data_IF_770454524385
#
_entry.id   IF_770454524385
#
_cell.length_a   1.000
_cell.length_b   1.000
_cell.length_c   1.000
_cell.angle_alpha   90.00
_cell.angle_beta   90.00
_cell.angle_gamma   90.00
#
_symmetry.space_group_name_H-M   'P 1'
#
loop_
_entity.id
_entity.type
_entity.pdbx_description
1 polymer ?
#
# COMPACT_ATOMS: atom_id res chain seq x y z
N UNK A 1 20.54 24.48 7.38
CA UNK A 1 22.20 24.78 7.46
C UNK A 1 22.32 25.72 8.14
N UNK A 2 22.69 25.69 9.83
CA UNK A 2 23.00 26.84 10.49
C UNK A 2 24.55 27.62 10.06
N UNK A 3 24.98 29.03 10.34
CA UNK A 3 26.36 28.97 9.82
C UNK A 3 26.98 28.52 11.74
N UNK A 4 28.35 27.51 10.93
CA UNK A 4 28.89 27.23 11.86
C UNK A 4 30.39 27.92 11.95
N UNK A 5 30.75 28.72 10.70
CA UNK A 5 31.92 29.37 10.52
C UNK A 5 31.74 30.62 10.88
N UNK A 6 32.82 31.42 11.13
CA UNK A 6 32.87 33.16 11.54
C UNK A 6 32.07 33.93 10.38
N UNK A 7 31.90 35.15 10.93
CA UNK A 7 31.16 36.24 9.95
C UNK A 7 31.99 36.22 8.57
N UNK A 8 32.90 36.01 8.36
CA UNK A 8 33.80 35.66 6.71
C UNK A 8 32.71 34.65 5.89
N UNK A 9 32.14 33.90 6.25
CA UNK A 9 31.39 33.23 5.39
C UNK A 9 29.82 33.20 5.30
N UNK A 10 29.19 34.83 5.75
CA UNK A 10 28.13 34.76 5.73
C UNK A 10 28.55 35.31 4.14
N UNK A 11 26.84 34.95 3.55
CA UNK A 11 26.59 35.63 1.99
C UNK A 11 27.54 34.88 1.10
N UNK A 12 27.88 33.55 1.40
CA UNK A 12 28.48 32.59 0.77
C UNK A 12 27.13 31.88 0.32
N UNK A 13 26.94 32.16 -1.31
CA UNK A 13 26.22 30.91 -2.04
C UNK A 13 26.53 29.49 -1.83
N UNK A 14 25.52 28.82 -0.79
CA UNK A 14 25.84 27.26 -0.73
C UNK A 14 23.89 26.85 -1.17
N UNK A 15 24.71 25.75 -1.67
CA UNK A 15 23.01 24.55 -2.23
C UNK A 15 22.90 23.14 -2.66
N UNK A 16 22.41 22.70 -2.13
CA UNK A 16 21.83 21.51 -1.48
C UNK A 16 21.76 19.95 -2.84
N UNK A 17 22.48 18.85 -2.51
CA UNK A 17 22.48 18.03 -3.08
C UNK A 17 21.77 16.80 -2.40
N UNK A 18 20.21 16.13 -2.65
CA UNK A 18 19.90 14.86 -2.22
C UNK A 18 19.80 13.70 -3.09
N UNK A 19 20.34 12.57 -2.73
CA UNK A 19 20.20 11.15 -3.70
C UNK A 19 20.63 9.65 -2.59
N UNK A 20 19.92 9.25 -2.83
CA UNK A 20 19.98 7.40 -2.43
C UNK A 20 21.34 6.88 -2.83
N UNK A 21 21.90 6.20 -1.84
CA UNK A 21 23.21 6.01 -2.48
C UNK A 21 22.87 4.56 -2.29
N UNK A 22 23.15 3.03 -3.08
CA UNK A 22 23.57 1.52 -3.20
C UNK A 22 24.26 1.27 -3.37
N UNK A 23 24.76 -0.56 -3.22
CA UNK A 23 25.49 -1.12 -3.97
C UNK A 23 24.54 -1.50 -5.27
N UNK A 24 22.98 -1.54 -5.61
CA UNK A 24 22.61 -1.61 -6.63
C UNK A 24 23.07 -1.04 -7.80
N UNK A 25 23.16 -1.64 -9.01
CA UNK A 25 22.58 -1.08 -10.28
C UNK A 25 22.12 -0.30 -10.93
N UNK A 26 22.36 1.23 -10.68
CA UNK A 26 21.74 2.00 -10.79
C UNK A 26 20.57 3.02 -10.35
N UNK A 27 19.96 4.13 -10.17
CA UNK A 27 19.76 4.82 -9.20
C UNK A 27 18.21 4.24 -8.68
N UNK A 28 18.26 4.44 -7.36
CA UNK A 28 16.90 3.87 -6.83
C UNK A 28 15.71 5.13 -6.57
N UNK A 29 16.48 6.69 -6.72
CA UNK A 29 15.80 7.66 -7.10
C UNK A 29 16.38 8.60 -7.85
N UNK A 30 15.67 9.54 -8.23
CA UNK A 30 16.19 11.04 -8.50
C UNK A 30 17.05 11.37 -7.93
N UNK A 31 17.93 11.97 -8.33
CA UNK A 31 19.08 12.85 -6.69
C UNK A 31 18.13 14.41 -7.67
N UNK A 32 18.24 14.91 -6.19
CA UNK A 32 17.43 16.50 -6.29
C UNK A 32 18.23 17.33 -6.04
N UNK A 33 18.52 18.70 -6.79
CA UNK A 33 19.43 19.96 -6.54
C UNK A 33 18.45 21.09 -6.09
N UNK A 34 18.91 21.63 -5.24
CA UNK A 34 17.91 22.56 -4.54
C UNK A 34 18.72 24.06 -5.04
N UNK A 35 18.13 25.11 -5.69
CA UNK A 35 18.45 26.18 -5.77
C UNK A 35 19.60 26.76 -4.67
N UNK A 36 20.71 27.73 -5.04
CA UNK A 36 21.82 28.40 -4.32
C UNK A 36 21.02 29.40 -3.58
N UNK A 37 21.20 29.42 -2.31
CA UNK A 37 20.95 30.57 -1.60
C UNK A 37 22.08 31.18 -0.12
N UNK A 38 22.23 32.39 -0.02
CA UNK A 38 23.30 32.93 0.77
C UNK A 38 22.46 32.40 2.26
N UNK A 39 24.28 31.92 2.56
CA UNK A 39 24.51 31.00 3.95
C UNK A 39 24.42 32.51 4.86
N UNK A 40 23.24 32.60 6.07
CA UNK A 40 23.06 33.34 6.65
C UNK A 40 23.84 33.53 7.28
N UNK A 41 24.27 35.12 8.56
CA UNK A 41 25.18 34.88 9.50
C UNK A 41 24.70 34.06 10.60
N UNK A 42 25.81 34.40 11.20
CA UNK A 42 25.73 33.16 12.75
C UNK A 42 24.25 32.92 13.41
N UNK A 43 24.27 34.72 13.90
CA UNK A 43 23.22 34.80 14.54
C UNK A 43 21.85 35.15 13.90
N UNK A 44 21.68 34.83 12.50
CA UNK A 44 20.27 35.39 11.96
C UNK A 44 19.94 33.90 11.58
N UNK A 45 20.06 32.34 11.79
CA UNK A 45 19.43 31.25 11.84
C UNK A 45 19.62 30.24 11.14
N UNK A 46 19.07 29.60 9.54
CA UNK A 46 19.54 28.86 9.09
C UNK A 46 19.16 28.90 7.28
N UNK A 47 19.27 27.91 6.69
CA UNK A 47 19.09 28.06 5.22
C UNK A 47 18.35 26.93 5.40
N UNK A 48 16.96 26.99 4.61
CA UNK A 48 15.91 25.91 4.51
C UNK A 48 15.88 25.58 3.25
N UNK A 49 15.69 24.38 3.06
CA UNK A 49 15.29 23.99 1.68
C UNK A 49 14.04 23.32 1.85
N UNK A 50 13.34 23.36 1.51
CA UNK A 50 11.46 23.05 1.30
C UNK A 50 11.56 22.10 -0.03
N UNK A 51 10.14 20.75 -0.04
CA UNK A 51 9.97 20.88 -0.79
C UNK A 51 11.21 19.30 -2.08
N UNK A 52 11.87 18.66 -0.80
CA UNK A 52 12.81 17.81 -1.38
C UNK A 52 11.81 16.61 -2.27
N UNK A 53 11.93 16.37 -3.53
CA UNK A 53 11.33 15.71 -3.98
C UNK A 53 12.20 14.60 -5.04
N UNK A 54 12.66 13.54 -4.46
CA UNK A 54 13.56 12.69 -5.31
C UNK A 54 12.72 10.75 -5.63
N UNK A 55 11.64 11.59 -6.63
CA UNK A 55 10.83 10.08 -7.28
C UNK A 55 11.68 8.90 -7.51
N UNK A 56 11.29 7.98 -7.09
CA UNK A 56 11.58 6.79 -6.94
C UNK A 56 11.52 6.05 -8.40
N UNK A 57 12.58 5.11 -8.81
CA UNK A 57 13.42 4.90 -9.88
C UNK A 57 12.60 3.81 -10.47
N UNK A 58 11.21 3.65 -11.20
CA UNK A 58 10.25 2.33 -11.04
C UNK A 58 11.50 1.10 -11.37
N UNK A 59 12.19 1.24 -12.75
CA UNK A 59 12.64 0.20 -13.21
C UNK A 59 13.98 -0.50 -12.36
N UNK A 60 14.27 0.38 -11.90
CA UNK A 60 15.37 -0.49 -10.50
C UNK A 60 14.97 -0.91 -9.24
N UNK A 61 14.22 0.16 -8.55
CA UNK A 61 13.08 -0.72 -7.45
C UNK A 61 11.83 -2.26 -7.75
N UNK A 62 11.50 -2.34 -8.87
CA UNK A 62 11.14 -2.84 -9.54
C UNK A 62 11.47 -4.38 -9.81
N UNK A 63 13.16 -4.55 -9.82
CA UNK A 63 13.93 -5.38 -10.15
C UNK A 63 14.58 -6.07 -8.64
N UNK A 64 13.81 -5.51 -7.54
CA UNK A 64 14.61 -5.49 -6.31
C UNK A 64 14.01 -6.96 -5.45
N UNK A 65 14.86 -8.19 -5.94
CA UNK A 65 14.15 -9.54 -4.97
C UNK A 65 14.60 -9.84 -3.73
N UNK A 66 15.20 -8.97 -3.09
CA UNK A 66 15.58 -8.99 -1.77
C UNK A 66 15.54 -7.37 -1.03
N UNK A 67 15.86 -6.84 0.29
CA UNK A 67 16.02 -5.95 0.90
C UNK A 67 17.35 -5.12 0.15
N UNK A 68 17.57 -4.60 0.32
CA UNK A 68 18.76 -3.52 0.18
C UNK A 68 19.30 -2.36 1.36
N UNK A 69 19.97 -2.47 1.48
CA UNK A 69 21.00 -1.36 2.44
C UNK A 69 21.51 -0.38 1.41
N UNK A 70 21.02 0.80 2.01
CA UNK A 70 21.30 2.23 1.18
C UNK A 70 21.40 3.52 1.99
N UNK A 71 21.85 4.47 1.47
CA UNK A 71 22.09 5.52 2.24
C UNK A 71 21.31 6.86 1.47
N UNK A 72 20.38 7.49 2.19
CA UNK A 72 20.29 9.01 1.78
C UNK A 72 21.29 9.63 2.04
N UNK A 73 22.14 10.39 1.27
CA UNK A 73 23.34 11.11 1.36
C UNK A 73 22.78 12.60 0.94
N UNK A 74 22.74 14.07 2.19
CA UNK A 74 22.54 15.02 1.90
C UNK A 74 23.94 15.99 1.88
N UNK A 75 24.19 16.59 0.58
CA UNK A 75 25.11 16.99 0.75
C UNK A 75 24.98 18.94 0.69
N UNK A 76 25.86 19.79 0.85
CA UNK A 76 26.44 21.37 0.76
C UNK A 76 27.06 21.46 0.23
N UNK A 77 26.83 22.26 -0.87
CA UNK A 77 28.32 23.21 -1.32
C UNK A 77 28.24 24.22 -1.58
N UNK A 78 29.58 25.07 -1.89
CA UNK A 78 29.74 26.51 -1.49
C UNK A 78 30.80 26.77 -2.61
N UNK A 79 29.84 27.07 -4.25
CA UNK A 79 30.19 26.80 -5.41
C UNK A 79 30.52 25.45 -5.92
N UNK A 80 31.79 25.07 -6.50
CA UNK A 80 32.01 23.43 -6.51
C UNK A 80 32.97 22.49 -5.13
N UNK A 81 32.88 23.80 -4.33
CA UNK A 81 33.46 22.72 -2.97
C UNK A 81 32.36 21.95 -1.73
N UNK A 82 32.50 20.92 -1.29
CA UNK A 82 31.39 20.45 -0.57
C UNK A 82 32.14 20.76 0.61
N UNK A 83 31.06 21.07 1.53
CA UNK A 83 31.25 22.03 2.67
C UNK A 83 30.73 21.06 3.96
N UNK A 84 29.26 20.28 3.47
CA UNK A 84 29.23 19.70 4.32
C UNK A 84 28.75 17.88 3.73
N UNK A 85 28.62 16.91 4.64
CA UNK A 85 27.50 15.57 4.15
C UNK A 85 27.09 14.89 5.10
N UNK A 86 26.02 14.81 4.87
CA UNK A 86 24.98 13.75 6.01
C UNK A 86 24.86 12.46 5.33
N UNK A 87 25.23 11.84 5.88
CA UNK A 87 24.40 10.03 5.41
C UNK A 87 23.54 9.48 6.73
N UNK A 88 22.49 8.81 5.99
CA UNK A 88 21.33 8.15 6.73
C UNK A 88 21.16 6.90 6.34
N UNK A 89 20.86 6.14 7.32
CA UNK A 89 20.83 4.50 6.94
C UNK A 89 19.55 4.44 6.37
N UNK A 90 19.31 3.79 4.90
CA UNK A 90 17.65 3.33 4.57
C UNK A 90 18.45 2.20 4.37
N UNK A 91 16.98 1.20 4.26
CA UNK A 91 16.19 -0.23 3.75
C UNK A 91 15.39 0.23 2.96
N UNK A 92 15.65 -0.77 1.25
CA UNK A 92 14.67 -0.24 0.23
C UNK A 92 14.02 -1.88 0.27
N UNK A 93 12.91 -1.98 0.39
CA UNK A 93 12.23 -3.48 0.70
C UNK A 93 12.29 -3.63 -0.92
N UNK A 94 12.53 -5.29 -0.85
CA UNK A 94 12.09 -5.90 -2.14
C UNK A 94 10.67 -5.24 -2.79
N UNK A 95 10.20 -5.59 -3.91
CA UNK A 95 9.23 -4.53 -4.58
C UNK A 95 8.14 -5.50 -4.27
N UNK A 96 7.95 -6.81 -3.88
CA UNK A 96 7.28 -7.57 -3.69
C UNK A 96 6.82 -7.86 -1.80
N UNK A 97 7.89 -7.19 -0.81
CA UNK A 97 7.94 -6.89 0.24
C UNK A 97 7.59 -6.10 1.15
N UNK A 98 6.35 -6.38 1.99
CA UNK A 98 5.85 -5.49 3.27
C UNK A 98 6.39 -5.50 4.49
N UNK A 99 6.24 -4.38 5.07
CA UNK A 99 6.97 -3.89 6.29
C UNK A 99 5.83 -4.07 7.53
N UNK A 100 5.49 -5.01 8.27
CA UNK A 100 4.54 -5.08 9.46
C UNK A 100 5.33 -4.02 10.50
N UNK A 101 4.66 -2.88 10.46
CA UNK A 101 4.67 -1.83 11.58
C UNK A 101 3.03 -0.78 11.37
N UNK A 102 3.33 -0.42 12.48
CA UNK A 102 1.53 0.28 13.15
C UNK A 102 1.82 1.96 11.41
N UNK A 103 2.50 2.25 11.90
CA UNK A 103 2.76 3.43 10.29
C UNK A 103 2.56 2.72 9.01
N UNK A 104 2.98 1.61 8.74
CA UNK A 104 2.90 1.25 7.58
C UNK A 104 1.75 0.35 6.77
N UNK A 105 0.39 0.36 8.12
CA UNK A 105 -0.64 -1.09 8.06
C UNK A 105 -0.66 -0.41 6.25
N UNK A 106 -1.43 0.63 6.04
CA UNK A 106 -1.88 1.26 4.82
C UNK A 106 -1.27 0.66 3.42
N UNK A 107 -0.20 0.58 3.65
CA UNK A 107 0.65 0.14 2.52
C UNK A 107 0.13 -1.37 1.96
N UNK A 108 -0.55 -2.08 2.79
CA UNK A 108 -0.53 -3.75 2.54
C UNK A 108 -1.73 -3.64 1.39
N UNK A 109 -2.54 -2.68 1.46
CA UNK A 109 -3.66 -2.11 -0.09
C UNK A 109 -2.90 -1.83 -1.01
N UNK A 110 -1.40 -1.47 -1.19
CA UNK A 110 -0.94 -1.48 -2.44
C UNK A 110 -0.60 -3.06 -2.97
N UNK A 111 -0.73 -4.29 -2.56
CA UNK A 111 -0.93 -5.65 -3.06
C UNK A 111 -2.01 -6.43 -3.00
N UNK A 112 -3.41 -5.33 -2.68
CA UNK A 112 -4.69 -5.71 -3.62
C UNK A 112 -4.75 -5.36 -5.03
N UNK A 113 -4.92 -6.19 -5.84
CA UNK A 113 -4.02 -6.66 -7.02
C UNK A 113 -6.11 -6.45 -7.96
N UNK A 114 -6.85 -5.92 -7.68
CA UNK A 114 -8.35 -6.39 -8.53
C UNK A 114 -8.33 -6.08 -10.12
N UNK A 115 -6.69 -5.58 -10.46
CA UNK A 115 -7.06 -5.48 -11.98
C UNK A 115 -6.11 -6.53 -12.41
N UNK A 116 -5.87 -8.00 -11.71
CA UNK A 116 -4.86 -9.14 -12.45
C UNK A 116 -5.82 -9.52 -13.11
N UNK A 117 -5.15 -10.26 -14.36
CA UNK A 117 -5.57 -10.97 -15.00
C UNK A 117 -5.68 -12.38 -14.62
N UNK A 118 -4.96 -12.57 -13.58
CA UNK A 118 -4.98 -13.81 -13.25
C UNK A 118 -6.09 -14.10 -12.30
N UNK A 119 -7.09 -13.26 -11.73
CA UNK A 119 -8.00 -13.45 -11.21
C UNK A 119 -9.45 -13.63 -11.69
N UNK A 120 -9.56 -13.48 -13.29
CA UNK A 120 -10.41 -13.36 -14.16
C UNK A 120 -11.05 -14.75 -13.78
N UNK A 121 -10.25 -16.26 -14.28
CA UNK A 121 -10.86 -17.49 -14.04
C UNK A 121 -11.59 -17.88 -12.91
N UNK A 122 -11.45 -17.03 -11.42
CA UNK A 122 -11.98 -16.96 -10.57
C UNK A 122 -13.51 -16.63 -10.13
N UNK A 123 -13.28 -14.94 -10.64
CA UNK A 123 -14.62 -14.18 -10.90
C UNK A 123 -15.50 -14.97 -11.60
N UNK A 124 -14.99 -15.62 -13.12
CA UNK A 124 -16.00 -16.75 -14.08
C UNK A 124 -16.35 -17.38 -12.96
N UNK A 125 -15.76 -18.19 -12.29
CA UNK A 125 -16.49 -19.38 -11.10
C UNK A 125 -17.59 -18.81 -10.32
N UNK A 126 -17.15 -17.67 -9.42
CA UNK A 126 -17.44 -16.65 -8.42
C UNK A 126 -19.16 -16.68 -9.05
N UNK A 127 -19.19 -15.92 -10.71
CA UNK A 127 -20.44 -15.60 -11.17
C UNK A 127 -21.42 -16.69 -11.70
N UNK A 128 -20.41 -18.05 -11.90
CA UNK A 128 -21.32 -19.74 -12.35
C UNK A 128 -21.83 -20.12 -10.74
N UNK A 129 -20.97 -20.28 -9.63
CA UNK A 129 -21.56 -20.33 -8.65
C UNK A 129 -23.08 -19.57 -7.74
N UNK A 130 -22.46 -18.19 -7.80
CA UNK A 130 -23.91 -17.43 -7.64
C UNK A 130 -24.94 -17.55 -8.55
N UNK A 131 -24.73 -17.90 -9.90
CA UNK A 131 -25.65 -18.61 -10.80
C UNK A 131 -26.93 -19.50 -9.94
N UNK A 132 -25.94 -20.75 -9.99
CA UNK A 132 -26.68 -21.89 -9.16
C UNK A 132 -27.71 -21.67 -8.13
N UNK A 133 -26.86 -20.63 -6.96
CA UNK A 133 -27.22 -20.31 -6.02
C UNK A 133 -28.93 -19.32 -5.76
N UNK A 134 -28.65 -18.67 -6.69
CA UNK A 134 -29.58 -17.66 -7.04
C UNK A 134 -30.29 -17.22 -8.09
N UNK A 135 -30.06 -17.77 -8.96
CA UNK A 135 -30.75 -17.76 -10.05
C UNK A 135 -30.22 -16.73 -10.77
N UNK A 136 -29.74 -15.62 -10.48
CA UNK A 136 -28.64 -14.48 -11.12
C UNK A 136 -27.39 -14.45 -11.05
N UNK A 137 -26.65 -14.23 -12.05
CA UNK A 137 -24.78 -14.34 -11.96
C UNK A 137 -24.53 -12.56 -11.92
N UNK A 138 -25.19 -11.46 -11.92
CA UNK A 138 -24.98 -10.19 -11.89
C UNK A 138 -24.15 -9.81 -10.32
N UNK A 139 -23.09 -9.19 -10.58
CA UNK A 139 -21.96 -9.22 -9.91
C UNK A 139 -22.60 -7.23 -9.48
N UNK A 140 -23.76 -6.69 -8.88
CA UNK A 140 -24.47 -5.79 -9.15
C UNK A 140 -24.00 -4.99 -7.21
N UNK A 141 -22.91 -6.08 -6.60
CA UNK A 141 -22.11 -5.43 -5.40
C UNK A 141 -23.04 -4.56 -4.71
N UNK A 142 -23.20 -3.67 -4.01
CA UNK A 142 -24.38 -3.15 -3.41
C UNK A 142 -25.01 -2.44 -3.11
N UNK A 143 -25.83 -2.65 -5.01
CA UNK A 143 -26.90 -2.01 -5.49
C UNK A 143 -28.14 -3.25 -5.05
N UNK A 144 -27.54 -4.42 -4.94
CA UNK A 144 -28.47 -5.35 -4.90
C UNK A 144 -28.44 -5.74 -3.54
N UNK A 145 -28.45 -5.13 -2.31
CA UNK A 145 -28.79 -5.22 -0.88
C UNK A 145 -27.61 -5.73 -0.17
N UNK A 146 -28.29 -6.02 0.87
CA UNK A 146 -26.70 -6.32 2.14
C UNK A 146 -26.99 -8.17 1.84
N UNK A 147 -28.07 -9.23 1.74
CA UNK A 147 -28.21 -10.40 1.13
C UNK A 147 -26.90 -10.71 -0.31
N UNK A 148 -27.17 -9.73 -1.26
CA UNK A 148 -26.48 -9.82 -2.58
C UNK A 148 -25.12 -9.79 -2.10
N UNK A 149 -24.60 -8.81 -0.90
CA UNK A 149 -23.22 -8.97 -0.98
C UNK A 149 -22.82 -9.92 0.07
N UNK A 150 -23.17 -10.48 0.75
CA UNK A 150 -23.08 -11.37 1.22
C UNK A 150 -23.02 -12.82 0.19
N UNK A 151 -23.74 -12.87 -0.70
CA UNK A 151 -23.69 -13.75 -1.70
C UNK A 151 -22.31 -13.88 -2.23
N UNK A 152 -22.46 -12.68 -2.82
CA UNK A 152 -21.06 -12.61 -3.57
C UNK A 152 -19.94 -13.06 -3.06
N UNK A 153 -19.60 -12.15 -1.76
CA UNK A 153 -18.75 -12.62 -0.69
C UNK A 153 -18.16 -13.70 -0.52
N UNK A 154 -19.68 -14.90 -0.63
CA UNK A 154 -18.92 -16.82 -0.06
C UNK A 154 -19.08 -16.88 -1.45
N UNK A 155 -19.66 -16.20 -2.65
CA UNK A 155 -19.42 -16.87 -3.93
C UNK A 155 -17.95 -16.98 -4.71
N UNK A 156 -16.94 -15.85 -4.22
CA UNK A 156 -15.65 -16.16 -4.55
C UNK A 156 -15.06 -16.35 -3.06
N UNK A 157 -15.49 -16.51 -2.21
CA UNK A 157 -14.49 -17.61 -1.47
C UNK A 157 -14.37 -19.12 -1.66
N UNK A 158 -15.61 -19.47 -1.87
CA UNK A 158 -15.83 -20.21 -2.76
C UNK A 158 -15.43 -20.95 -3.94
N UNK A 159 -15.10 -19.88 -4.80
CA UNK A 159 -14.22 -20.38 -6.22
C UNK A 159 -12.92 -20.32 -5.76
N UNK A 160 -12.46 -19.58 -4.73
CA UNK A 160 -10.95 -19.47 -4.15
C UNK A 160 -10.62 -20.81 -3.75
N UNK A 161 -11.52 -21.19 -2.98
CA UNK A 161 -11.23 -22.81 -2.70
C UNK A 161 -11.01 -23.46 -3.19
N UNK A 162 -11.76 -23.72 -4.76
CA UNK A 162 -11.51 -24.46 -5.53
C UNK A 162 -10.57 -24.85 -6.51
N UNK A 163 -9.40 -23.76 -6.29
CA UNK A 163 -8.08 -23.13 -6.87
C UNK A 163 -7.21 -24.06 -5.62
N UNK A 164 -7.74 -24.93 -4.85
CA UNK A 164 -6.86 -25.58 -3.80
C UNK A 164 -5.63 -24.63 -3.58
N UNK A 165 -5.25 -24.25 -3.04
CA UNK A 165 -4.08 -23.26 -2.29
C UNK A 165 -3.77 -24.34 -0.88
N UNK A 166 -2.61 -24.43 -0.56
CA UNK A 166 -2.02 -25.30 -0.37
C UNK A 166 -0.93 -23.85 1.12
N UNK A 167 -1.76 -23.88 2.74
CA UNK A 167 -1.22 -22.86 2.94
C UNK A 167 0.51 -23.10 3.42
N UNK A 168 1.29 -21.69 3.49
CA UNK A 168 2.23 -21.65 3.37
C UNK A 168 2.45 -20.84 4.86
N UNK A 169 3.08 -21.34 6.21
CA UNK A 169 3.78 -20.25 6.69
C UNK A 169 4.49 -19.63 6.48
N UNK A 170 4.62 -17.92 6.81
CA UNK A 170 5.68 -17.07 6.67
C UNK A 170 6.84 -17.19 7.81
N UNK A 171 7.83 -16.84 7.19
CA UNK A 171 9.23 -17.18 7.97
C UNK A 171 8.78 -16.64 9.10
N UNK A 172 9.45 -17.41 10.40
CA UNK A 172 9.38 -16.80 11.61
C UNK A 172 10.04 -14.74 12.08
N UNK A 173 8.16 -14.54 12.45
CA UNK A 173 8.47 -13.54 12.90
C UNK A 173 8.43 -12.31 12.05
N UNK A 174 6.83 -11.79 12.26
CA UNK A 174 6.43 -10.33 11.40
C UNK A 174 7.24 -9.02 12.71
N UNK A 175 7.95 -9.40 13.69
CA UNK A 175 8.50 -8.30 14.37
C UNK A 175 9.83 -7.68 14.09
N UNK A 176 9.63 -6.94 12.83
CA UNK A 176 11.34 -6.49 12.36
C UNK A 176 11.68 -6.88 10.83
N UNK A 177 11.00 -7.81 10.67
CA UNK A 177 11.29 -7.82 8.81
C UNK A 177 10.36 -7.98 8.10
N UNK A 178 10.57 -7.56 7.18
CA UNK A 178 9.76 -7.55 5.82
C UNK A 178 9.09 -9.01 5.30
N UNK A 179 7.68 -8.79 4.76
CA UNK A 179 7.14 -10.07 4.24
C UNK A 179 6.65 -9.87 2.96
N UNK A 180 7.54 -11.02 2.24
CA UNK A 180 7.17 -11.11 0.96
C UNK A 180 5.54 -11.80 0.56
N UNK A 181 4.75 -10.57 -0.43
CA UNK A 181 3.66 -11.00 -0.72
C UNK A 181 3.50 -11.49 -2.31
N UNK A 182 2.80 -12.35 -2.37
CA UNK A 182 3.11 -13.15 -3.92
C UNK A 182 1.95 -12.68 -4.85
N UNK A 183 2.17 -12.08 -5.96
CA UNK A 183 0.92 -11.79 -6.67
C UNK A 183 0.13 -12.80 -6.99
N UNK A 184 -1.40 -12.74 -7.60
CA UNK A 184 -2.21 -13.30 -7.85
C UNK A 184 -2.15 -14.10 -8.45
N UNK A 185 -0.81 -14.07 -9.77
CA UNK A 185 -1.07 -14.94 -10.52
C UNK A 185 0.25 -15.89 -9.93
N UNK A 186 1.16 -16.03 -9.13
CA UNK A 186 2.30 -17.10 -8.52
C UNK A 186 1.41 -17.45 -7.34
N UNK A 187 0.26 -17.07 -6.54
CA UNK A 187 -0.41 -17.81 -5.81
C UNK A 187 -1.06 -18.59 -6.19
N UNK A 188 -1.82 -18.42 -8.00
CA UNK A 188 -2.94 -18.76 -8.77
C UNK A 188 -2.23 -20.31 -9.19
N UNK A 189 -0.93 -19.74 -9.91
CA UNK A 189 -0.36 -20.81 -10.48
C UNK A 189 0.56 -21.87 -9.52
N UNK A 190 1.15 -21.76 -8.57
CA UNK A 190 1.85 -22.48 -7.54
C UNK A 190 1.01 -22.80 -6.32
N UNK A 191 0.02 -22.56 -5.88
CA UNK A 191 -1.01 -23.18 -5.53
C UNK A 191 -0.28 -22.95 -4.23
N UNK A 192 0.25 -21.72 -3.86
CA UNK A 192 0.82 -21.94 -2.43
C UNK A 192 0.31 -20.24 -1.82
N UNK A 193 -0.06 -20.22 -0.62
CA UNK A 193 -0.16 -18.96 0.32
C UNK A 193 0.42 -18.55 1.53
N UNK A 194 0.24 -17.62 1.74
CA UNK A 194 0.53 -16.90 3.56
C UNK A 194 -0.99 -16.36 3.71
N UNK A 195 -1.01 -16.31 5.42
CA UNK A 195 -2.25 -15.63 5.65
C UNK A 195 -2.35 -13.93 4.80
N UNK A 196 -1.48 -13.04 4.62
CA UNK A 196 -1.34 -12.03 3.50
C UNK A 196 -1.45 -12.49 2.41
N UNK A 197 -1.08 -13.32 1.43
CA UNK A 197 -1.31 -13.79 0.15
C UNK A 197 -2.64 -14.41 0.18
N UNK A 198 -3.48 -15.05 0.84
CA UNK A 198 -5.16 -15.38 0.99
C UNK A 198 -5.83 -14.09 1.25
N UNK A 199 -5.31 -13.24 2.19
CA UNK A 199 -5.63 -12.14 2.34
C UNK A 199 -6.26 -10.70 1.08
N UNK A 200 -4.75 -10.30 0.59
CA UNK A 200 -4.76 -9.94 -0.27
C UNK A 200 -5.45 -10.61 -2.02
N UNK A 201 -5.33 -11.48 -1.95
CA UNK A 201 -6.46 -12.01 -3.13
C UNK A 201 -7.72 -11.93 -2.47
N UNK A 202 -8.20 -12.37 -1.61
CA UNK A 202 -9.54 -12.24 -1.53
C UNK A 202 -10.06 -10.67 -1.50
N UNK A 203 -9.51 -9.80 -1.19
CA UNK A 203 -9.82 -8.19 -1.30
C UNK A 203 -9.43 -7.77 -2.53
N UNK A 204 -8.37 -8.30 -3.35
CA UNK A 204 -8.67 -8.15 -4.74
C UNK A 204 -9.45 -8.87 -5.84
N UNK A 205 -10.35 -9.94 -5.39
CA UNK A 205 -11.50 -10.83 -6.07
C UNK A 205 -12.71 -9.40 -5.41
N UNK A 206 -12.98 -9.47 -4.02
CA UNK A 206 -13.77 -8.70 -4.08
C UNK A 206 -14.15 -7.21 -4.28
N UNK A 207 -12.70 -6.48 -4.71
CA UNK A 207 -12.92 -5.10 -5.02
C UNK A 207 -13.41 -5.20 -6.54
N UNK A 208 -13.07 -6.44 -7.37
CA UNK A 208 -13.48 -6.33 -8.74
C UNK A 208 -15.49 -7.12 -8.99
N UNK A 209 -15.41 -7.45 -7.95
CA UNK A 209 -17.02 -7.68 -7.57
C UNK A 209 -17.98 -6.55 -7.31
N UNK A 210 -17.00 -5.63 -7.25
CA UNK A 210 -18.10 -4.34 -6.56
C UNK A 210 -18.22 -4.45 -4.98
N UNK A 211 -17.49 -4.85 -3.92
CA UNK A 211 -17.57 -4.79 -3.13
C UNK A 211 -16.56 -3.72 -2.42
N UNK A 212 -16.37 -3.08 -0.90
CA UNK A 212 -15.25 -2.40 -0.97
C UNK A 212 -14.47 -3.39 0.24
N UNK A 213 -13.62 -3.94 -0.35
CA UNK A 213 -13.03 -5.00 0.94
C UNK A 213 -12.03 -3.99 1.93
N UNK A 214 -11.60 -5.12 3.06
CA UNK A 214 -11.04 -4.29 4.18
C UNK A 214 -9.92 -5.32 4.62
N UNK A 215 -9.10 -4.83 4.98
CA UNK A 215 -7.67 -6.13 5.37
C UNK A 215 -8.08 -5.53 6.81
N UNK A 216 -7.66 -7.07 8.11
CA UNK A 216 -7.61 -7.12 9.25
C UNK A 216 -6.03 -7.70 9.73
N UNK A 217 -5.44 -6.63 10.55
CA UNK A 217 -4.23 -7.09 10.71
C UNK A 217 -3.95 -6.92 12.24
N UNK A 218 -3.71 -8.24 12.70
CA UNK A 218 -3.55 -8.73 14.17
C UNK A 218 -2.33 -9.44 14.49
N UNK A 219 -1.98 -9.49 15.89
CA UNK A 219 -0.21 -10.46 16.31
C UNK A 219 -0.02 -11.18 15.20
N UNK A 220 0.82 -11.07 14.39
CA UNK A 220 1.17 -12.21 13.17
C UNK A 220 0.60 -13.08 12.31
N UNK A 221 -0.89 -12.51 11.84
CA UNK A 221 -1.57 -12.83 11.05
C UNK A 221 -2.64 -11.79 10.84
N UNK A 222 -3.06 -12.14 9.60
CA UNK A 222 -4.03 -11.42 8.88
C UNK A 222 -5.13 -11.75 7.91
N UNK A 223 -6.32 -11.37 8.29
CA UNK A 223 -7.56 -11.92 7.18
C UNK A 223 -8.11 -10.81 6.56
N UNK A 224 -9.01 -10.99 6.01
CA UNK A 224 -9.47 -9.88 4.93
C UNK A 224 -10.89 -9.86 5.12
N UNK A 225 -11.98 -8.90 4.53
CA UNK A 225 -13.33 -8.53 4.94
C UNK A 225 -13.67 -7.87 4.08
N UNK A 226 -15.17 -7.34 4.02
CA UNK A 226 -15.92 -6.77 3.52
C UNK A 226 -16.92 -5.44 4.27
N UNK A 227 -16.96 -4.30 3.78
CA UNK A 227 -17.74 -3.39 4.34
C UNK A 227 -19.37 -4.18 3.99
N UNK A 228 -20.44 -3.95 4.92
CA UNK A 228 -21.37 -3.83 4.41
C UNK A 228 -22.01 -2.90 3.44
N UNK A 229 -21.82 -2.24 3.55
CA UNK A 229 -22.14 -0.61 2.10
C UNK A 229 -21.02 0.43 1.51
N UNK A 230 -20.77 0.76 0.88
CA UNK A 230 -19.83 1.50 0.17
C UNK A 230 -20.49 3.09 0.47
N UNK A 231 -21.35 3.37 1.23
CA UNK A 231 -21.70 4.54 2.04
C UNK A 231 -21.00 4.44 3.35
N UNK A 232 -20.32 3.54 3.63
CA UNK A 232 -19.57 3.39 5.28
C UNK A 232 -17.84 3.50 4.68
N UNK A 233 -17.57 3.65 3.93
CA UNK A 233 -16.17 3.67 3.55
C UNK A 233 -15.32 5.17 4.71
N UNK A 234 -14.56 4.55 5.54
CA UNK A 234 -14.09 5.47 6.47
C UNK A 234 -12.77 6.30 5.43
N UNK A 235 -12.67 7.29 6.35
CA UNK A 235 -11.97 8.73 5.41
C UNK A 235 -10.63 7.87 6.17
N UNK A 236 -10.41 7.41 7.09
CA UNK A 236 -9.12 7.20 7.27
C UNK A 236 -8.44 5.63 6.51
N UNK A 237 -7.33 5.87 6.14
CA UNK A 237 -6.45 4.29 5.32
C UNK A 237 -6.65 3.24 6.20
N UNK A 238 -6.69 3.83 7.81
CA UNK A 238 -6.56 2.59 8.32
C UNK A 238 -7.01 3.09 9.84
N UNK A 239 -8.00 1.94 10.37
CA UNK A 239 -9.03 1.96 11.18
C UNK A 239 -8.45 1.35 12.50
N UNK A 240 -7.44 2.10 13.82
CA UNK A 240 -6.42 1.42 14.49
C UNK A 240 -7.27 1.53 16.27
N UNK A 241 -8.34 2.29 15.91
CA UNK A 241 -9.25 2.33 17.46
C UNK A 241 -10.18 1.43 17.75
N UNK A 242 -9.46 0.65 18.77
CA UNK A 242 -10.46 -0.70 19.12
C UNK A 242 -11.85 -0.36 19.65
N UNK A 243 -12.05 0.76 19.66
CA UNK A 243 -13.65 0.87 20.41
C UNK A 243 -14.65 0.68 18.84
N UNK A 244 -13.75 1.59 18.05
CA UNK A 244 -14.48 1.93 16.53
C UNK A 244 -14.81 0.46 16.16
N UNK A 245 -13.28 -0.30 15.78
CA UNK A 245 -13.33 -1.46 15.58
C UNK A 245 -14.60 -2.44 16.32
N UNK A 246 -14.55 -2.49 17.12
CA UNK A 246 -15.41 -3.11 17.90
C UNK A 246 -17.42 -2.69 17.63
N UNK A 247 -17.36 -1.25 17.61
CA UNK A 247 -18.54 -0.53 17.29
C UNK A 247 -19.00 -1.21 15.49
N UNK A 248 -17.46 -0.91 14.72
CA UNK A 248 -18.25 -1.82 13.42
C UNK A 248 -18.87 -3.23 13.02
N UNK A 249 -18.26 -3.80 13.51
CA UNK A 249 -18.48 -5.31 13.91
C UNK A 249 -19.35 -5.55 14.85
N UNK A 250 -19.57 -4.80 15.92
CA UNK A 250 -21.31 -5.32 16.26
C UNK A 250 -22.13 -4.71 15.77
N UNK A 251 -22.12 -3.78 14.67
CA UNK A 251 -23.16 -3.22 14.34
C UNK A 251 -23.24 -3.30 12.24
N UNK A 252 -22.76 -4.77 12.55
CA UNK A 252 -22.35 -5.40 11.48
C UNK A 252 -22.40 -4.72 9.94
N UNK A 253 -21.22 -3.26 10.47
CA UNK A 253 -21.26 -2.54 9.09
C UNK A 253 -19.51 -3.04 8.45
N UNK A 254 -18.78 -3.68 9.25
CA UNK A 254 -18.04 -4.88 8.46
C UNK A 254 -17.70 -6.59 8.76
N UNK A 255 -18.02 -7.27 7.91
CA UNK A 255 -17.43 -8.55 7.65
C UNK A 255 -16.31 -8.90 7.76
N UNK A 256 -15.90 -9.42 8.65
CA UNK A 256 -14.58 -10.35 8.91
C UNK A 256 -14.77 -11.71 7.81
N UNK A 257 -13.75 -11.99 7.40
CA UNK A 257 -13.58 -13.92 6.59
C UNK A 257 -11.89 -13.99 7.48
N UNK A 258 -11.90 -15.56 7.66
CA UNK A 258 -10.64 -16.12 7.99
C UNK A 258 -10.35 -16.19 6.61
N UNK A 259 -9.30 -15.72 6.12
CA UNK A 259 -9.38 -16.14 4.80
C UNK A 259 -8.13 -17.32 4.77
N UNK A 260 -7.50 -17.77 5.42
CA UNK A 260 -6.41 -18.82 5.73
C UNK A 260 -7.31 -20.17 5.87
N UNK A 261 -8.63 -20.49 5.84
CA UNK A 261 -9.80 -21.10 6.15
C UNK A 261 -10.10 -21.65 4.49
N UNK A 262 -9.86 -20.65 3.40
CA UNK A 262 -10.12 -21.32 1.82
C UNK A 262 -9.01 -22.17 1.32
N UNK A 263 -7.97 -22.55 2.37
CA UNK A 263 -6.71 -23.16 2.01
C UNK A 263 -7.23 -24.51 2.11
N UNK A 264 -6.69 -25.55 1.46
CA UNK A 264 -6.88 -27.31 1.34
C UNK A 264 -6.50 -27.83 2.84
N UNK A 265 -6.83 -28.86 2.89
CA UNK A 265 -6.38 -30.04 4.15
C UNK A 265 -7.25 -29.70 5.44
N UNK A 266 -6.72 -29.46 6.53
CA UNK A 266 -7.38 -29.17 7.32
C UNK A 266 -7.44 -27.74 8.15
N UNK A 267 -6.88 -27.26 7.25
CA UNK A 267 -7.52 -25.26 7.56
C UNK A 267 -8.82 -25.09 6.75
N UNK A 268 -9.59 -26.31 5.63
CA UNK A 268 -10.56 -25.92 4.78
C UNK A 268 -12.13 -25.51 6.10
N UNK A 269 -11.99 -24.38 5.71
CA UNK A 269 -13.85 -24.12 6.38
C UNK A 269 -14.89 -23.26 5.29
N UNK A 270 -15.97 -23.90 5.43
CA UNK A 270 -16.89 -23.04 4.39
C UNK A 270 -16.90 -21.63 4.99
N UNK A 271 -17.89 -20.42 4.32
CA UNK A 271 -17.65 -19.69 3.89
C UNK A 271 -18.53 -18.72 5.78
N UNK A 272 -19.51 -19.41 5.93
CA UNK A 272 -20.13 -19.25 7.35
C UNK A 272 -19.10 -19.75 8.61
N UNK A 273 -18.01 -21.17 8.71
CA UNK A 273 -17.10 -21.13 9.65
C UNK A 273 -16.63 -19.77 9.56
N UNK A 274 -15.97 -19.97 8.38
CA UNK A 274 -14.89 -18.68 7.78
C UNK A 274 -14.64 -17.40 8.98
N UNK A 275 -16.62 -16.76 8.95
CA UNK A 275 -16.57 -15.75 9.66
C UNK A 275 -16.77 -15.97 11.05
N UNK A 276 -16.95 -17.38 11.65
CA UNK A 276 -16.92 -17.07 13.24
C UNK A 276 -15.30 -17.06 13.20
N UNK A 277 -14.65 -18.04 12.75
CA UNK A 277 -13.49 -18.20 13.04
C UNK A 277 -12.52 -16.41 14.03
N UNK A 278 -13.14 -15.34 13.46
CA UNK A 278 -12.33 -14.29 13.95
C UNK A 278 -13.63 -13.13 15.20
N UNK A 279 -14.48 -13.88 15.34
CA UNK A 279 -14.96 -13.78 16.35
C UNK A 279 -14.14 -13.08 17.86
N UNK A 280 -13.35 -14.11 17.94
CA UNK A 280 -12.32 -14.00 19.26
C UNK A 280 -11.19 -12.68 19.57
N UNK A 281 -11.30 -12.37 18.15
CA UNK A 281 -10.86 -10.77 17.71
C UNK A 281 -11.30 -9.37 18.27
N UNK A 282 -12.45 -9.33 18.19
CA UNK A 282 -13.75 -8.94 18.46
C UNK A 282 -13.95 -8.96 19.84
N UNK A 283 -13.65 -9.60 21.04
CA UNK A 283 -14.01 -9.99 22.65
C UNK A 283 -11.93 -9.79 23.02
N UNK A 284 -12.09 -11.37 23.49
CA UNK A 284 -11.04 -11.96 24.54
C UNK A 284 -9.27 -11.42 23.63
N UNK A 285 -9.07 -11.52 22.49
CA UNK A 285 -8.35 -11.49 21.50
C UNK A 285 -8.16 -9.63 21.29
N UNK A 286 -9.11 -8.57 21.48
CA UNK A 286 -8.97 -7.41 20.77
C UNK A 286 -7.71 -6.88 21.28
N UNK A 287 -7.17 -7.09 22.23
CA UNK A 287 -5.71 -6.58 22.14
C UNK A 287 -4.31 -7.00 21.14
N UNK A 288 -4.54 -7.83 20.29
CA UNK A 288 -3.76 -8.11 19.40
C UNK A 288 -4.50 -7.64 18.29
N UNK A 289 -5.38 -6.79 18.46
CA UNK A 289 -5.48 -6.10 17.18
C UNK A 289 -4.77 -5.17 16.46
N UNK A 290 -4.24 -5.07 15.41
CA UNK A 290 -3.12 -3.70 15.34
C UNK A 290 -4.41 -2.66 14.21
N UNK A 291 -4.69 -3.03 13.54
CA UNK A 291 -5.76 -2.18 13.12
C UNK A 291 -6.40 -3.18 11.45
N UNK A 292 -7.54 -2.12 11.29
CA UNK A 292 -8.60 -2.50 9.87
C UNK A 292 -7.77 -1.50 8.64
N UNK A 293 -7.38 -2.33 7.83
CA UNK A 293 -6.69 -1.37 6.44
C UNK A 293 -7.88 -1.45 5.74
N UNK A 294 -8.37 0.42 4.93
CA UNK A 294 -9.55 0.28 4.45
C UNK A 294 -9.36 0.70 2.96
N UNK A 295 -8.81 -0.59 2.05
CA UNK A 295 -8.40 -0.82 0.71
C UNK A 295 -8.82 0.26 -0.20
N UNK A 296 -9.80 1.00 -0.29
CA UNK A 296 -10.61 2.00 -1.52
C UNK A 296 -9.87 3.16 -0.64
N UNK A 297 -10.20 3.56 0.21
CA UNK A 297 -9.33 4.65 1.31
C UNK A 297 -8.18 4.70 0.78
N UNK A 298 -6.96 3.26 0.95
CA UNK A 298 -5.86 3.21 0.48
C UNK A 298 -5.38 3.79 -1.01
N UNK A 299 -6.32 3.59 -2.14
CA UNK A 299 -6.03 3.91 -2.80
C UNK A 299 -6.69 5.22 -3.69
N UNK A 300 -7.62 6.01 -2.74
CA UNK A 300 -7.91 7.24 -3.49
C UNK A 300 -6.77 8.23 -2.81
N UNK A 301 -6.41 7.71 -1.73
CA UNK A 301 -5.07 8.67 -1.10
C UNK A 301 -3.72 8.76 -1.49
N UNK A 302 -3.27 7.68 -2.77
CA UNK A 302 -2.75 7.28 -3.69
C UNK A 302 -1.70 6.49 -3.35
N UNK A 303 -1.63 5.70 -2.71
CA UNK A 303 -1.27 3.94 -2.25
C UNK A 303 -1.55 3.11 -3.76
N UNK A 304 -0.51 3.32 -4.41
CA UNK A 304 -0.47 2.33 -5.49
C UNK A 304 -0.02 0.92 -5.73
N UNK A 305 -0.05 0.19 -6.34
CA UNK A 305 0.53 -1.36 -6.79
C UNK A 305 1.94 -1.07 -6.56
N UNK A 306 3.16 -2.10 -6.11
CA UNK A 306 4.03 -1.87 -6.33
C UNK A 306 4.89 -1.80 -7.44
N UNK A 307 5.79 -1.35 -7.64
CA UNK A 307 6.85 -1.23 -9.25
C UNK A 307 6.92 -2.38 -9.80
N UNK A 308 6.50 -3.95 -9.57
CA UNK A 308 6.50 -5.03 -10.00
C UNK A 308 7.04 -4.67 -11.56
N UNK A 309 7.97 -5.33 -12.05
CA UNK A 309 8.01 -5.57 -13.27
C UNK A 309 6.88 -6.06 -14.32
N UNK A 310 6.08 -5.91 -15.55
CA UNK A 310 5.44 -6.71 -16.38
C UNK A 310 5.05 -8.42 -16.43
N UNK A 311 6.12 -9.06 -16.52
CA UNK A 311 6.12 -10.00 -17.05
C UNK A 311 5.63 -10.54 -15.58
N UNK A 312 5.46 -10.54 -14.28
CA UNK A 312 5.38 -10.97 -13.34
C UNK A 312 3.89 -10.07 -12.81
N UNK A 313 3.41 -9.57 -13.09
CA UNK A 313 1.62 -8.91 -13.04
C UNK A 313 0.82 -9.39 -14.08
N UNK A 314 1.39 -9.20 -15.68
CA UNK A 314 0.58 -9.64 -16.61
C UNK A 314 1.36 -10.24 -17.87
N UNK A 315 0.67 -11.62 -17.66
CA UNK A 315 0.78 -12.34 -19.08
C UNK A 315 1.20 -11.54 -20.20
N UNK A 316 2.08 -10.59 -20.39
CA UNK A 316 2.45 -10.09 -21.53
C UNK A 316 3.98 -10.31 -22.16
N UNK A 317 4.28 -11.12 -23.15
CA UNK A 317 5.17 -11.04 -23.76
C UNK A 317 5.67 -10.13 -23.96
N UNK A 318 7.39 -9.40 -23.50
CA UNK A 318 7.85 -8.36 -24.46
C UNK A 318 7.28 -6.99 -24.17
N UNK A 319 7.54 -5.96 -23.38
CA UNK A 319 7.83 -4.77 -23.72
C UNK A 319 6.19 -3.64 -23.45
N UNK A 320 6.59 -3.08 -22.23
CA UNK A 320 6.57 -2.02 -22.03
C UNK A 320 6.10 -1.67 -20.23
N UNK A 321 6.94 -0.63 -19.66
CA UNK A 321 6.60 -0.07 -17.88
C UNK A 321 5.42 0.67 -18.12
N UNK A 322 4.37 -0.15 -17.87
CA UNK A 322 3.14 1.05 -18.04
C UNK A 322 2.67 1.11 -16.79
N UNK A 323 2.69 2.63 -15.95
CA UNK A 323 1.87 2.70 -15.10
C UNK A 323 0.68 2.23 -15.57
N UNK A 324 -0.11 1.12 -14.67
CA UNK A 324 -1.37 0.76 -14.57
C UNK A 324 -2.20 2.17 -13.98
N UNK A 325 -2.63 3.30 -15.36
CA UNK A 325 -3.35 3.75 -14.73
C UNK A 325 -4.97 3.65 -14.83
N UNK A 326 -5.20 3.77 -13.00
CA UNK A 326 -6.51 3.72 -12.60
C UNK A 326 -7.11 3.93 -13.19
N UNK A 327 -8.12 3.54 -14.54
CA UNK A 327 -8.95 4.20 -15.21
C UNK A 327 -10.49 3.67 -14.51
N UNK A 328 -11.09 3.82 -13.57
CA UNK A 328 -12.49 3.83 -13.15
C UNK A 328 -13.53 3.64 -14.27
N UNK A 329 -13.87 2.55 -14.62
CA UNK A 329 -14.99 2.47 -15.85
C UNK A 329 -16.02 3.08 -14.84
N UNK A 330 -16.74 4.50 -15.26
CA UNK A 330 -17.87 4.59 -15.13
C UNK A 330 -18.72 4.91 -16.60
N UNK A 331 -20.37 4.53 -16.85
CA UNK A 331 -21.02 4.12 -18.11
C UNK A 331 -20.74 5.04 -18.93
N UNK A 332 -20.78 4.85 -20.25
CA UNK A 332 -20.03 5.67 -21.71
C UNK A 332 -21.03 7.12 -22.20
N UNK A 333 -20.04 7.43 -22.54
CA UNK A 333 -20.48 8.54 -23.58
C UNK A 333 -19.92 9.88 -24.12
N UNK A 334 -19.02 9.62 -24.32
CA UNK A 334 -18.94 11.16 -25.97
C UNK A 334 -17.47 11.22 -26.44
N UNK A 335 -17.64 11.20 -28.00
CA UNK A 335 -16.55 11.05 -28.95
C UNK A 335 -15.88 12.02 -28.89
N UNK A 336 -14.34 11.80 -28.97
CA UNK A 336 -13.76 12.91 -30.23
C UNK A 336 -13.01 13.45 -29.33
N UNK A 337 -11.25 13.36 -29.76
CA UNK A 337 -10.00 13.93 -30.02
C UNK A 337 -8.92 13.66 -29.58
N UNK A 338 -7.84 13.90 -30.29
CA UNK A 338 -6.86 13.14 -30.99
C UNK A 338 -5.50 13.65 -29.91
N UNK A 339 -4.84 12.62 -30.27
CA UNK A 339 -3.40 13.15 -29.46
C UNK A 339 -2.59 14.13 -29.09
N UNK A 340 -2.43 14.45 -28.20
CA UNK A 340 -1.31 15.76 -27.40
C UNK A 340 -0.20 15.31 -26.11
N UNK A 341 0.70 15.62 -26.49
CA UNK A 341 2.37 14.83 -26.08
C UNK A 341 2.32 15.19 -24.53
N UNK A 342 2.77 14.16 -23.39
CA UNK A 342 2.95 14.47 -22.21
C UNK A 342 3.84 15.57 -22.33
N UNK A 343 3.19 16.83 -21.37
CA UNK A 343 4.36 17.66 -20.89
C UNK A 343 3.80 17.58 -19.35
N UNK A 344 5.32 17.60 -18.74
CA UNK A 344 5.13 17.37 -16.70
C UNK A 344 5.01 18.66 -16.31
N UNK A 345 3.42 18.83 -16.52
CA UNK A 345 3.36 20.14 -15.55
C UNK A 345 2.30 19.23 -14.22
N UNK A 346 2.72 20.25 -13.03
CA UNK A 346 2.19 19.06 -12.19
C UNK A 346 0.42 19.42 -12.20
N UNK A 347 0.23 18.48 -11.60
CA UNK A 347 -1.13 17.98 -11.47
C UNK A 347 -1.40 18.77 -9.94
N UNK A 348 -1.86 20.04 -10.06
CA UNK A 348 -2.67 20.72 -8.61
C UNK A 348 -3.50 20.41 -8.13
N UNK A 349 -3.26 19.15 -7.80
CA UNK A 349 -5.13 18.73 -6.99
C UNK A 349 -5.04 17.21 -6.54
N UNK A 350 -4.32 16.32 -6.20
CA UNK A 350 -4.06 15.19 -5.45
C UNK A 350 -3.69 15.55 -4.01
N UNK A 351 -4.58 15.59 -3.06
CA UNK A 351 -4.25 15.69 -1.49
C UNK A 351 -3.42 14.43 -1.24
N UNK A 352 -1.97 14.61 -0.84
CA UNK A 352 -1.02 13.68 -0.69
C UNK A 352 -1.78 12.89 0.42
N UNK A 353 -1.48 11.89 0.69
CA UNK A 353 -1.54 10.35 2.04
C UNK A 353 -1.73 11.01 2.95
N UNK A 354 -3.01 10.91 3.73
CA UNK A 354 -2.82 10.95 5.30
C UNK A 354 -1.49 11.19 6.73
N UNK A 355 -1.01 10.07 5.72
CA UNK A 355 0.27 9.68 6.42
C UNK A 355 1.74 10.99 6.31
N UNK A 356 1.55 10.82 5.00
CA UNK A 356 2.56 12.19 4.46
C UNK A 356 1.94 13.34 4.76
N UNK A 357 0.77 13.89 4.92
CA UNK A 357 0.09 14.81 5.68
C UNK A 357 0.54 15.09 7.23
N UNK A 358 0.21 13.85 7.75
CA UNK A 358 0.72 13.77 9.25
C UNK A 358 2.04 13.90 9.60
N UNK A 359 3.22 13.93 8.59
CA UNK A 359 4.31 13.93 8.55
C UNK A 359 4.70 15.59 8.13
N UNK A 360 4.16 16.34 7.29
CA UNK A 360 3.99 17.59 6.84
C UNK A 360 3.67 17.94 7.94
N UNK A 361 2.25 17.70 9.08
CA UNK A 361 1.82 18.23 9.99
C UNK A 361 3.14 18.21 11.05
N UNK A 362 3.58 17.60 11.28
CA UNK A 362 4.76 17.23 12.42
C UNK A 362 5.74 17.37 12.31
N UNK A 363 6.00 18.09 10.72
CA UNK A 363 7.33 19.15 10.32
C UNK A 363 7.10 20.48 10.56
N UNK A 364 5.85 21.08 10.64
CA UNK A 364 4.93 21.86 11.24
C UNK A 364 5.22 22.33 12.72
N UNK A 365 5.02 21.25 13.51
CA UNK A 365 5.17 21.28 14.99
C UNK A 365 6.31 21.29 15.37
N UNK A 366 6.56 22.81 15.67
CA UNK A 366 7.75 23.02 16.02
C UNK A 366 7.63 22.65 18.31
N UNK A 367 6.92 21.94 18.60
CA UNK A 367 6.61 21.90 20.10
C UNK A 367 7.10 20.87 20.72
N UNK A 368 7.40 20.94 21.32
CA UNK A 368 8.43 19.72 22.14
C UNK A 368 8.08 18.26 22.46
N UNK A 369 6.18 18.24 21.60
CA UNK A 369 5.91 16.84 21.71
C UNK A 369 6.47 16.50 20.19
N UNK A 370 6.81 17.15 19.00
CA UNK A 370 7.05 16.40 18.32
C UNK A 370 8.64 15.38 18.40
N UNK A 371 8.52 14.33 18.24
CA UNK A 371 8.89 13.07 18.43
C UNK A 371 10.39 13.08 17.08
N UNK A 372 10.14 13.64 16.39
CA UNK A 372 11.26 14.11 14.89
C UNK A 372 12.20 15.26 15.48
N UNK A 373 12.09 15.84 16.60
CA UNK A 373 12.91 16.90 16.87
C UNK A 373 13.54 16.24 18.36
N UNK A 374 13.21 15.04 18.70
CA UNK A 374 13.97 14.33 19.79
C UNK A 374 15.49 13.74 18.73
N UNK A 375 16.22 14.67 19.20
CA UNK A 375 17.71 14.10 18.24
C UNK A 375 18.24 14.31 19.51
N UNK A 376 19.37 13.14 19.85
CA UNK A 376 20.42 13.35 20.84
C UNK A 376 21.67 13.33 20.05
#
# INVERSE_FOLDING_TARGET
MANAGGDLAAGTLIWPRVFVESAVEGDLVSKWQGLAMELPDVDEGAADWDQISTPMMLKTVGRLEEPVAAEVVVQIFAGETLVEEQRLPLTVLAANEWMFRAEYLDALAAFVLPNSKAIVPVLQRARELLGERTGSRSTEGYQGGDERVHQLAEAVYDALSEQKIDYSNPPASFAGYGQKIRSPRTILSEKVGTCLDTSVLYAACLAQVGLEPVIFVVQNHAFSGYLASALQVSQDTVVSDKAELVELFAKERVHPVETTTLCTGVNYLNFNAARECDKKYWSHQLAEMQGMVVVRTCWQSGIMPPPVLSDQLTNEVEGEITQSSAQSSAPDGVDGILDEAWEPGLRAGRRPPPRVRSWLASLLDLSRNNRLLDIK
#
